data_IF_047496680892
#
_entry.id   IF_047496680892
#
_cell.length_a   1.000
_cell.length_b   1.000
_cell.length_c   1.000
_cell.angle_alpha   90.00
_cell.angle_beta   90.00
_cell.angle_gamma   90.00
#
_symmetry.space_group_name_H-M   'P 1'
#
loop_
_entity.id
_entity.type
_entity.pdbx_description
1 polymer ?
#
# COMPACT_ATOMS: atom_id res chain seq x y z
N UNK A 1 -9.21 -17.59 -9.62
CA UNK A 1 -9.87 -18.78 -9.03
C UNK A 1 -11.33 -18.22 -8.19
N UNK A 2 -11.64 -17.30 -7.32
CA UNK A 2 -12.58 -16.96 -6.78
C UNK A 2 -14.00 -16.20 -7.44
N UNK A 3 -13.31 -15.62 -8.21
CA UNK A 3 -13.95 -15.01 -9.14
C UNK A 3 -14.36 -15.60 -10.20
N UNK A 4 -14.23 -16.57 -10.18
CA UNK A 4 -14.74 -17.52 -12.03
C UNK A 4 -15.91 -18.50 -11.02
N UNK A 5 -15.63 -18.99 -9.76
CA UNK A 5 -16.41 -20.24 -9.56
C UNK A 5 -17.35 -19.73 -8.59
N UNK A 6 -17.22 -18.88 -7.36
CA UNK A 6 -17.86 -18.41 -6.60
C UNK A 6 -17.42 -19.30 -4.75
N UNK A 7 -17.94 -18.10 -4.09
CA UNK A 7 -17.51 -19.08 -2.91
C UNK A 7 -17.94 -20.28 -2.68
N UNK A 8 -19.08 -20.88 -3.04
CA UNK A 8 -20.01 -21.92 -3.08
C UNK A 8 -19.82 -23.27 -3.53
N UNK A 9 -19.19 -22.75 -5.16
CA UNK A 9 -18.35 -23.68 -5.63
C UNK A 9 -16.93 -24.12 -5.10
N UNK A 10 -16.10 -23.33 -4.76
CA UNK A 10 -15.03 -23.81 -4.17
C UNK A 10 -15.06 -24.66 -3.27
N UNK A 11 -15.96 -24.45 -2.16
CA UNK A 11 -16.44 -24.95 -1.14
C UNK A 11 -16.90 -26.10 -1.20
N UNK A 12 -17.77 -26.55 -2.12
CA UNK A 12 -17.78 -27.65 -2.80
C UNK A 12 -16.80 -28.74 -3.73
N UNK A 13 -16.20 -28.11 -4.27
CA UNK A 13 -14.35 -28.78 -5.00
C UNK A 13 -13.97 -29.22 -4.48
N UNK A 14 -13.24 -28.08 -3.30
CA UNK A 14 -12.57 -28.29 -2.01
C UNK A 14 -12.52 -29.28 -0.79
N UNK A 15 -13.79 -29.44 -0.64
CA UNK A 15 -13.70 -30.48 0.21
C UNK A 15 -13.26 -30.02 1.94
N UNK A 16 -12.93 -31.09 2.20
CA UNK A 16 -11.62 -30.96 3.14
C UNK A 16 -10.64 -29.86 2.91
N UNK A 17 -10.22 -29.93 1.87
CA UNK A 17 -8.73 -29.32 1.86
C UNK A 17 -9.18 -27.67 1.53
N UNK A 18 -10.86 -27.42 1.43
CA UNK A 18 -11.18 -25.77 1.88
C UNK A 18 -10.77 -25.14 2.57
N UNK A 19 -10.96 -25.98 4.10
CA UNK A 19 -10.16 -25.60 5.13
C UNK A 19 -9.09 -25.38 4.84
N UNK A 20 -8.00 -26.13 4.53
CA UNK A 20 -6.40 -25.35 3.94
C UNK A 20 -6.49 -24.32 3.33
N UNK A 21 -7.23 -24.11 2.51
CA UNK A 21 -7.09 -22.68 1.47
C UNK A 21 -7.98 -21.68 2.20
N UNK A 22 -8.23 -21.64 3.29
CA UNK A 22 -9.10 -20.85 3.96
C UNK A 22 -8.03 -19.69 4.35
N UNK A 23 -7.04 -19.83 4.86
CA UNK A 23 -6.00 -19.28 5.25
C UNK A 23 -5.60 -18.14 4.07
N UNK A 24 -5.74 -18.86 2.78
CA UNK A 24 -5.17 -18.66 1.53
C UNK A 24 -6.28 -17.55 0.68
N UNK A 25 -7.57 -17.39 1.52
CA UNK A 25 -8.33 -16.69 0.52
C UNK A 25 -7.80 -15.05 0.20
N UNK A 26 -6.71 -14.56 1.18
CA UNK A 26 -5.99 -13.06 1.19
C UNK A 26 -7.21 -12.31 2.18
N UNK A 27 -6.96 -10.85 2.08
CA UNK A 27 -7.65 -10.27 2.51
C UNK A 27 -8.94 -9.74 1.78
N UNK A 28 -9.08 -9.98 0.97
CA UNK A 28 -9.94 -9.55 0.08
C UNK A 28 -11.43 -10.53 0.07
N UNK A 29 -11.10 -12.21 0.25
CA UNK A 29 -11.88 -12.93 0.91
C UNK A 29 -12.01 -12.98 2.03
N UNK A 30 -11.33 -12.68 2.70
CA UNK A 30 -11.98 -12.91 4.40
C UNK A 30 -12.93 -11.37 4.68
N UNK A 31 -12.52 -10.41 3.66
CA UNK A 31 -13.76 -8.87 4.12
C UNK A 31 -14.82 -9.68 3.35
N UNK A 32 -14.89 -10.34 2.22
CA UNK A 32 -16.11 -11.01 1.30
C UNK A 32 -17.12 -11.98 2.72
N UNK A 33 -16.06 -12.50 3.29
CA UNK A 33 -16.83 -13.41 4.17
C UNK A 33 -17.91 -13.09 5.45
N UNK A 34 -16.51 -11.84 5.97
CA UNK A 34 -17.21 -11.08 7.47
C UNK A 34 -18.57 -10.44 6.84
N UNK A 35 -18.60 -9.96 5.49
CA UNK A 35 -19.42 -8.83 5.42
C UNK A 35 -20.93 -9.90 4.86
N UNK A 36 -21.07 -10.85 4.72
CA UNK A 36 -22.06 -11.94 4.92
C UNK A 36 -22.97 -12.26 6.02
N UNK A 37 -24.16 -12.33 6.13
CA UNK A 37 -25.20 -12.22 7.48
C UNK A 37 -24.31 -13.12 8.12
N UNK A 38 -23.89 -13.29 9.28
CA UNK A 38 -23.46 -14.29 10.58
C UNK A 38 -22.04 -14.58 10.02
N UNK A 39 -21.24 -14.07 9.02
CA UNK A 39 -19.96 -14.11 8.40
C UNK A 39 -18.99 -14.14 9.69
N UNK A 40 -19.16 -13.31 10.48
CA UNK A 40 -18.85 -13.32 11.62
C UNK A 40 -18.06 -14.93 12.64
N UNK A 41 -19.28 -15.25 12.80
CA UNK A 41 -19.37 -16.52 14.03
C UNK A 41 -18.51 -17.75 12.54
N UNK A 42 -19.17 -17.65 11.87
CA UNK A 42 -18.69 -18.57 10.65
C UNK A 42 -16.88 -18.49 10.58
N UNK A 43 -16.35 -17.25 9.82
CA UNK A 43 -14.89 -16.93 10.28
C UNK A 43 -14.40 -17.61 11.52
N UNK A 44 -14.65 -16.68 12.48
CA UNK A 44 -14.35 -17.09 13.97
C UNK A 44 -14.13 -18.97 14.35
N UNK A 45 -15.11 -19.67 14.04
CA UNK A 45 -15.52 -21.02 14.17
C UNK A 45 -14.58 -21.89 13.27
N UNK A 46 -14.34 -21.15 11.96
CA UNK A 46 -13.37 -21.44 10.89
C UNK A 46 -11.67 -21.79 11.59
N UNK A 47 -11.35 -20.41 11.69
CA UNK A 47 -9.88 -20.00 12.86
C UNK A 47 -10.08 -20.63 13.65
N UNK A 48 -10.86 -21.07 14.45
CA UNK A 48 -10.50 -21.52 15.81
C UNK A 48 -10.41 -23.34 15.46
N UNK A 49 -10.92 -24.06 14.36
CA UNK A 49 -10.50 -25.13 13.71
C UNK A 49 -9.26 -25.20 13.21
N UNK A 50 -8.92 -24.20 12.63
CA UNK A 50 -8.17 -24.17 11.43
C UNK A 50 -6.92 -23.06 11.93
N UNK A 51 -5.90 -23.42 12.38
CA UNK A 51 -4.95 -22.38 12.63
C UNK A 51 -4.55 -21.55 11.33
N UNK A 52 -4.55 -20.18 11.55
CA UNK A 52 -4.78 -19.51 10.29
C UNK A 52 -2.94 -19.92 9.78
N UNK A 53 -2.82 -20.35 8.51
CA UNK A 53 -1.37 -19.78 8.10
C UNK A 53 -0.28 -18.34 7.40
N UNK A 54 0.17 -18.36 8.35
CA UNK A 54 0.76 -16.70 7.86
C UNK A 54 0.91 -17.08 6.70
N UNK A 55 0.71 -15.20 5.96
CA UNK A 55 1.38 -15.12 4.35
C UNK A 55 3.00 -15.40 4.11
N UNK A 56 3.85 -15.24 5.07
CA UNK A 56 5.09 -15.58 5.26
C UNK A 56 5.30 -15.57 6.55
N UNK A 57 6.70 -15.97 6.63
CA UNK A 57 7.51 -16.71 8.27
C UNK A 57 7.79 -14.80 9.05
N UNK A 58 7.26 -14.07 8.49
CA UNK A 58 7.82 -12.61 9.12
C UNK A 58 7.27 -12.82 10.13
N UNK A 59 6.28 -12.87 10.76
CA UNK A 59 5.36 -12.91 12.01
C UNK A 59 4.61 -11.60 12.31
N UNK A 60 5.21 -10.52 10.98
CA UNK A 60 4.14 -9.13 11.13
C UNK A 60 2.94 -9.06 11.62
N UNK A 61 2.90 -7.91 11.57
CA UNK A 61 1.27 -7.48 12.30
C UNK A 61 0.11 -7.95 11.26
N UNK A 62 0.66 -7.89 10.10
CA UNK A 62 -0.48 -8.06 9.13
C UNK A 62 -0.03 -9.63 8.27
N UNK A 63 0.62 -10.42 8.93
CA UNK A 63 1.21 -11.75 8.09
C UNK A 63 0.56 -12.23 9.07
N UNK A 64 -0.23 -12.26 10.65
CA UNK A 64 -1.15 -12.42 11.38
C UNK A 64 -2.72 -12.79 11.05
N UNK A 65 -3.49 -13.57 11.59
CA UNK A 65 -4.70 -13.40 11.71
C UNK A 65 -5.38 -12.77 12.09
N UNK A 66 -4.87 -11.97 13.27
CA UNK A 66 -5.59 -11.13 13.52
C UNK A 66 -5.44 -9.14 12.92
N UNK A 67 -4.48 -8.91 12.29
CA UNK A 67 -3.90 -8.43 11.56
C UNK A 67 -4.76 -7.94 10.16
N UNK A 68 -4.67 -8.93 9.33
CA UNK A 68 -5.22 -9.54 8.48
C UNK A 68 -7.04 -8.96 8.43
N UNK A 69 -7.47 -9.84 9.39
CA UNK A 69 -8.88 -9.62 9.94
C UNK A 69 -8.92 -7.99 10.04
N UNK A 70 -8.09 -7.19 11.18
CA UNK A 70 -8.56 -6.09 11.19
C UNK A 70 -8.48 -5.20 10.15
N UNK A 71 -7.23 -5.15 9.25
CA UNK A 71 -7.09 -4.52 7.76
C UNK A 71 -8.49 -4.98 6.86
N UNK A 72 -8.92 -6.04 6.87
CA UNK A 72 -10.01 -6.59 6.14
C UNK A 72 -11.31 -5.60 6.29
N UNK A 73 -11.64 -5.11 7.27
CA UNK A 73 -12.86 -4.23 7.99
C UNK A 73 -11.99 -3.16 8.92
N UNK A 74 -11.11 -2.50 8.36
CA UNK A 74 -10.55 -1.24 9.10
C UNK A 74 -11.36 0.07 8.64
N UNK A 75 -12.36 -0.15 7.33
CA UNK A 75 -13.04 0.91 7.24
C UNK A 75 -14.93 0.91 7.69
N UNK A 76 -15.42 -0.75 8.44
CA UNK A 76 -16.26 -1.18 8.69
C UNK A 76 -16.77 -0.27 10.11
N UNK A 77 -17.54 0.23 10.44
CA UNK A 77 -18.02 1.03 11.47
C UNK A 77 -18.09 -0.01 12.84
N UNK A 78 -17.38 0.72 14.02
CA UNK A 78 -17.46 0.08 14.92
C UNK A 78 -17.77 -0.81 16.12
N UNK A 79 -19.73 -1.08 15.34
CA UNK A 79 -20.32 -1.93 16.15
C UNK A 79 -20.45 -2.74 15.12
N UNK A 80 -20.12 -3.43 13.88
CA UNK A 80 -19.74 -3.90 13.40
C UNK A 80 -18.72 -4.82 13.32
N UNK A 81 -17.44 -4.06 14.38
CA UNK A 81 -15.64 -4.65 14.59
C UNK A 81 -16.15 -5.13 16.25
N UNK A 82 -16.93 -4.75 16.80
CA UNK A 82 -16.95 -4.91 18.02
C UNK A 82 -18.11 -6.55 18.00
N UNK A 83 -18.55 -6.85 17.10
CA UNK A 83 -19.18 -8.72 16.89
C UNK A 83 -18.49 -9.24 15.92
N UNK A 84 -17.32 -8.62 15.52
CA UNK A 84 -16.13 -9.45 15.18
C UNK A 84 -15.06 -9.96 16.67
N UNK A 85 -15.50 -9.27 17.20
CA UNK A 85 -14.70 -8.95 18.78
C UNK A 85 -15.11 -9.96 19.09
N UNK A 86 -16.38 -10.28 19.72
CA UNK A 86 -17.25 -11.60 20.47
C UNK A 86 -17.39 -12.09 19.74
N UNK A 87 -17.32 -12.47 18.53
CA UNK A 87 -17.52 -13.50 17.66
C UNK A 87 -15.83 -14.45 18.21
N UNK A 88 -14.74 -13.34 18.13
CA UNK A 88 -13.58 -14.10 18.22
C UNK A 88 -13.38 -14.59 19.85
N UNK A 89 -13.88 -13.54 21.03
CA UNK A 89 -13.32 -13.99 21.98
C UNK A 89 -14.23 -15.20 22.34
N UNK A 90 -15.42 -15.75 21.93
CA UNK A 90 -16.58 -16.83 21.78
C UNK A 90 -15.43 -18.09 21.05
N UNK A 91 -15.20 -17.78 20.78
CA UNK A 91 -14.23 -19.03 20.24
C UNK A 91 -12.55 -19.25 20.51
N UNK A 92 -12.31 -18.05 21.61
CA UNK A 92 -10.98 -18.18 22.16
C UNK A 92 -9.45 -17.81 21.00
N UNK A 93 -9.98 -16.53 20.08
CA UNK A 93 -9.47 -15.97 19.03
C UNK A 93 -8.84 -14.57 19.74
N UNK A 94 -8.10 -14.43 20.66
CA UNK A 94 -7.62 -13.48 21.30
C UNK A 94 -6.79 -12.42 20.38
N UNK A 95 -5.75 -13.36 19.53
CA UNK A 95 -5.14 -12.30 18.28
C UNK A 95 -5.60 -11.29 17.50
N UNK A 96 -6.82 -11.74 17.31
CA UNK A 96 -8.22 -11.67 16.38
C UNK A 96 -8.76 -10.45 17.18
N UNK A 97 -8.97 -10.59 18.27
CA UNK A 97 -10.32 -9.83 18.93
C UNK A 97 -9.69 -8.67 19.69
N UNK A 98 -8.05 -8.93 20.04
CA UNK A 98 -6.93 -7.30 19.99
C UNK A 98 -6.57 -6.87 19.03
N UNK A 99 -6.56 -7.03 17.74
CA UNK A 99 -6.50 -6.47 16.31
C UNK A 99 -7.53 -5.92 16.22
N UNK A 100 -8.78 -6.26 16.05
CA UNK A 100 -10.10 -6.01 15.76
C UNK A 100 -10.54 -4.67 16.39
N UNK A 101 -10.37 -4.81 17.83
CA UNK A 101 -10.77 -4.14 19.10
C UNK A 101 -9.91 -3.09 19.27
N UNK A 102 -8.54 -2.96 18.90
CA UNK A 102 -7.90 -1.79 18.58
C UNK A 102 -7.81 -0.92 16.80
N UNK A 103 -8.56 -1.85 16.00
CA UNK A 103 -8.97 -1.01 14.82
C UNK A 103 -10.00 -0.21 15.22
N UNK A 104 -10.87 -0.13 15.99
CA UNK A 104 -12.09 0.72 16.28
C UNK A 104 -11.64 2.37 16.26
N UNK A 105 -12.41 3.19 15.95
CA UNK A 105 -12.47 4.58 15.78
C UNK A 105 -12.62 5.22 17.31
N UNK A 106 -13.43 4.20 18.23
CA UNK A 106 -13.73 4.22 19.69
C UNK A 106 -11.89 4.19 20.11
N UNK A 107 -11.35 4.80 20.82
CA UNK A 107 -9.95 4.82 21.49
C UNK A 107 -10.26 3.99 22.56
N UNK A 108 -11.35 4.07 23.19
CA UNK A 108 -11.28 3.26 24.32
C UNK A 108 -11.90 1.92 24.33
N UNK A 109 -12.02 1.25 23.21
CA UNK A 109 -11.99 -0.04 22.71
C UNK A 109 -11.64 -1.15 22.64
N UNK A 110 -10.04 -1.03 22.79
CA UNK A 110 -8.87 -2.09 22.94
C UNK A 110 -8.76 -2.02 24.88
N UNK A 111 -8.82 -1.17 25.25
CA UNK A 111 -9.32 -0.84 27.19
C UNK A 111 -9.98 -2.06 27.44
N UNK A 112 -11.42 -1.59 27.17
CA UNK A 112 -12.59 -2.50 27.28
C UNK A 112 -12.62 -3.69 26.94
N UNK A 113 -11.71 -4.15 25.83
CA UNK A 113 -11.18 -5.50 25.79
C UNK A 113 -10.49 -5.92 26.20
N UNK A 114 -9.48 -5.76 26.45
CA UNK A 114 -8.20 -6.11 27.76
C UNK A 114 -8.90 -6.20 29.29
N UNK A 115 -9.88 -5.22 29.51
CA UNK A 115 -10.53 -5.27 30.81
C UNK A 115 -11.54 -6.53 30.67
N UNK A 116 -12.02 -6.91 30.15
CA UNK A 116 -12.94 -8.12 29.67
C UNK A 116 -12.22 -9.81 30.23
N UNK A 117 -10.73 -9.22 30.19
CA UNK A 117 -9.83 -10.80 31.04
C UNK A 117 -10.00 -11.74 30.33
N UNK A 118 -10.71 -11.83 28.83
CA UNK A 118 -10.96 -12.83 28.04
C UNK A 118 -9.27 -13.26 27.02
N UNK A 119 -8.50 -12.39 27.46
CA UNK A 119 -6.65 -12.29 26.18
C UNK A 119 -6.35 -13.04 27.65
N UNK A 120 -5.76 -14.57 26.73
CA UNK A 120 -4.62 -15.42 27.50
C UNK A 120 -3.20 -15.40 27.33
N UNK A 121 -2.91 -14.51 26.02
CA UNK A 121 -1.76 -14.14 25.38
C UNK A 121 -1.09 -13.01 25.95
N UNK A 122 0.51 -13.03 25.91
CA UNK A 122 1.30 -12.08 26.49
C UNK A 122 0.86 -10.51 26.63
N UNK A 123 0.79 -9.90 27.27
CA UNK A 123 0.19 -8.31 27.24
C UNK A 123 1.17 -8.21 26.07
N UNK A 124 2.48 -8.23 26.33
CA UNK A 124 3.49 -7.21 25.59
C UNK A 124 3.04 -7.30 23.96
N UNK A 125 2.98 -8.50 23.89
CA UNK A 125 2.13 -9.15 22.01
C UNK A 125 1.28 -8.68 21.91
N UNK A 126 0.32 -8.28 22.40
CA UNK A 126 -0.90 -7.58 22.39
C UNK A 126 -1.12 -6.47 22.01
N UNK A 127 -0.33 -5.73 22.87
CA UNK A 127 -0.12 -4.26 22.62
C UNK A 127 0.60 -3.79 21.63
N UNK A 128 1.77 -4.93 21.58
CA UNK A 128 2.54 -5.07 19.62
C UNK A 128 1.70 -4.65 18.70
N UNK A 129 1.01 -5.50 18.25
CA UNK A 129 -0.34 -5.97 17.46
C UNK A 129 -1.14 -4.95 17.46
N UNK A 130 -2.00 -4.46 18.51
CA UNK A 130 -2.61 -3.26 19.03
C UNK A 130 -2.24 -1.84 18.49
N UNK A 131 -1.12 -1.09 18.25
CA UNK A 131 -0.47 -0.30 18.00
C UNK A 131 -0.62 -0.75 16.73
N UNK A 132 0.31 -1.72 16.34
CA UNK A 132 -0.03 -1.63 14.59
C UNK A 132 -1.34 -0.88 14.09
N UNK A 133 -2.66 -2.15 14.32
CA UNK A 133 -3.65 -1.76 13.83
C UNK A 133 -4.31 -0.60 13.91
N UNK A 134 -3.96 0.00 14.97
CA UNK A 134 -4.52 1.47 15.63
C UNK A 134 -4.03 2.17 14.95
N UNK A 135 -2.62 2.64 14.38
CA UNK A 135 -2.15 3.42 13.12
C UNK A 135 -3.17 3.51 11.92
N UNK A 136 -3.48 2.39 11.82
CA UNK A 136 -4.11 2.15 10.22
C UNK A 136 -5.94 3.36 10.08
N UNK A 137 -6.10 3.48 11.71
CA UNK A 137 -7.49 4.25 12.20
C UNK A 137 -7.13 5.41 12.47
N UNK A 138 -5.76 6.01 12.17
CA UNK A 138 -5.19 7.36 12.73
C UNK A 138 -5.09 7.80 14.08
N UNK A 139 -5.25 6.39 14.60
CA UNK A 139 -4.54 6.85 16.55
C UNK A 139 -3.32 6.03 16.95
N UNK A 140 -2.61 6.34 16.50
CA UNK A 140 -1.15 5.63 16.62
C UNK A 140 -0.93 4.65 17.47
N UNK A 141 -1.41 4.71 19.01
CA UNK A 141 -0.70 3.74 20.19
C UNK A 141 -1.76 3.72 20.86
N UNK A 142 -1.69 2.82 21.19
CA UNK A 142 -2.63 2.12 22.88
C UNK A 142 -1.88 2.72 23.71
N UNK A 143 -0.82 2.06 24.15
CA UNK A 143 0.41 2.05 24.92
C UNK A 143 1.66 2.97 24.42
N UNK A 144 2.04 4.14 25.22
CA UNK A 144 3.63 4.99 24.88
C UNK A 144 4.28 3.74 25.04
N UNK A 145 5.66 3.86 24.28
CA UNK A 145 6.54 3.18 23.85
C UNK A 145 7.58 3.08 25.24
N UNK A 146 8.28 1.73 25.36
CA UNK A 146 8.92 1.25 26.56
C UNK A 146 10.29 1.87 26.21
N UNK A 147 10.82 2.01 25.38
CA UNK A 147 12.12 2.18 24.69
C UNK A 147 12.39 3.83 23.13
N UNK A 148 13.36 4.17 23.44
CA UNK A 148 13.58 4.63 22.57
C UNK A 148 13.36 4.11 20.90
N UNK A 149 14.10 2.94 20.86
CA UNK A 149 14.14 1.76 19.57
C UNK A 149 12.38 1.90 19.14
N UNK A 150 11.93 1.35 20.40
CA UNK A 150 10.20 0.80 20.18
C UNK A 150 9.43 2.63 19.75
N UNK A 151 9.88 3.82 20.19
CA UNK A 151 9.41 4.22 19.86
C UNK A 151 9.51 5.29 17.93
N UNK A 152 10.66 5.05 18.09
CA UNK A 152 11.06 5.35 16.42
C UNK A 152 10.51 4.62 15.52
N UNK A 153 10.62 3.10 15.62
CA UNK A 153 9.85 2.05 15.40
C UNK A 153 8.22 2.40 15.02
N UNK A 154 7.51 2.70 16.35
CA UNK A 154 6.20 2.89 16.58
C UNK A 154 5.76 4.15 15.58
N UNK A 155 6.76 5.34 15.46
CA UNK A 155 6.93 6.85 14.58
C UNK A 155 6.60 6.09 13.17
N UNK A 156 8.04 5.17 12.38
CA UNK A 156 7.38 5.02 11.61
C UNK A 156 6.56 3.38 11.02
N UNK A 157 6.18 3.40 11.61
CA UNK A 157 4.51 2.68 11.71
C UNK A 157 3.21 3.39 11.38
N UNK A 158 2.91 4.17 12.77
CA UNK A 158 2.10 5.34 12.51
C UNK A 158 1.62 6.51 11.23
N UNK A 159 3.40 6.57 10.54
CA UNK A 159 3.24 7.56 9.53
C UNK A 159 3.40 6.59 8.24
N UNK A 160 3.60 4.89 8.00
CA UNK A 160 3.03 4.21 6.85
C UNK A 160 1.69 3.76 7.00
N UNK A 161 1.01 4.13 7.99
CA UNK A 161 -0.25 4.02 8.25
C UNK A 161 -0.83 4.83 7.08
N UNK A 162 -0.28 5.92 6.94
CA UNK A 162 -0.71 6.97 5.79
C UNK A 162 -0.41 7.13 4.53
N UNK A 163 0.64 6.33 4.41
CA UNK A 163 0.97 6.57 2.73
C UNK A 163 0.07 5.90 2.28
N UNK A 164 0.01 6.21 0.84
CA UNK A 164 -0.43 5.65 -0.22
C UNK A 164 0.08 4.32 -1.26
N UNK A 165 -0.72 3.17 -1.19
CA UNK A 165 -0.16 2.08 -2.48
C UNK A 165 1.45 1.26 -1.90
N UNK A 166 2.54 1.91 -1.43
CA UNK A 166 3.25 1.40 -1.12
C UNK A 166 4.75 2.58 -0.16
N UNK A 167 4.85 2.20 1.48
CA UNK A 167 5.65 2.36 2.38
C UNK A 167 6.85 3.17 1.67
N UNK A 168 7.13 4.21 1.69
CA UNK A 168 8.77 4.80 1.26
C UNK A 168 9.56 5.05 2.39
N UNK A 169 8.86 4.77 4.05
CA UNK A 169 9.56 5.09 5.14
C UNK A 169 10.00 3.18 5.67
N UNK A 170 9.64 2.35 4.80
CA UNK A 170 10.65 0.52 4.83
C UNK A 170 12.09 1.14 4.01
N UNK A 171 12.03 1.50 3.15
CA UNK A 171 13.50 1.75 2.51
C UNK A 171 13.94 2.92 2.97
N UNK A 172 13.48 3.85 3.53
CA UNK A 172 14.28 4.74 4.32
C UNK A 172 14.94 4.31 5.52
N UNK A 173 14.53 3.36 6.34
CA UNK A 173 15.89 2.22 7.00
C UNK A 173 17.20 1.91 6.43
N UNK A 174 16.80 2.08 5.27
CA UNK A 174 18.39 1.30 4.88
C UNK A 174 19.61 2.37 4.86
N UNK A 175 19.17 3.69 4.84
CA UNK A 175 20.13 4.84 5.28
C UNK A 175 20.91 4.70 6.20
N UNK A 176 20.82 5.06 7.27
CA UNK A 176 21.76 5.04 8.11
C UNK A 176 21.60 3.58 9.24
N UNK A 177 20.86 2.58 8.79
CA UNK A 177 20.87 1.14 9.01
C UNK A 177 20.18 0.61 10.16
N UNK A 178 19.23 2.03 10.60
CA UNK A 178 18.64 1.95 11.86
C UNK A 178 16.83 2.52 11.70
N UNK A 179 16.33 3.35 12.87
CA UNK A 179 15.60 3.61 12.67
C UNK A 179 15.40 5.30 12.82
N UNK A 180 16.20 5.98 12.95
CA UNK A 180 16.35 7.39 13.24
C UNK A 180 15.94 7.71 12.33
N UNK A 181 16.29 7.42 10.77
CA UNK A 181 16.05 8.80 9.89
C UNK A 181 14.90 8.81 9.51
N UNK A 182 14.30 7.12 9.18
CA UNK A 182 13.02 6.61 8.78
C UNK A 182 12.12 7.39 10.09
N UNK A 183 12.52 7.46 11.21
CA UNK A 183 11.37 8.14 12.31
C UNK A 183 11.32 9.56 12.34
N UNK A 184 12.50 9.97 11.63
CA UNK A 184 12.24 11.65 11.90
C UNK A 184 11.37 11.68 10.47
N UNK A 185 11.56 10.96 9.25
CA UNK A 185 10.78 11.25 8.31
C UNK A 185 9.45 11.31 8.46
N UNK A 186 8.80 10.13 9.35
CA UNK A 186 7.64 9.89 9.37
C UNK A 186 6.77 10.64 10.32
N UNK A 187 7.59 11.72 11.14
CA UNK A 187 7.46 12.47 12.25
C UNK A 187 6.67 13.88 10.99
N UNK A 188 7.50 14.11 10.04
CA UNK A 188 7.20 15.44 9.25
C UNK A 188 6.10 14.80 8.05
N UNK A 189 5.82 13.51 7.86
CA UNK A 189 4.85 13.01 6.92
C UNK A 189 3.05 13.30 7.51
N UNK A 190 3.51 12.78 8.69
CA UNK A 190 2.26 12.93 9.76
C UNK A 190 1.48 14.17 10.28
N UNK A 191 2.27 15.14 10.34
CA UNK A 191 1.91 16.51 10.24
C UNK A 191 0.97 17.04 9.35
N UNK A 192 1.56 17.15 7.89
CA UNK A 192 0.57 17.91 6.51
C UNK A 192 -0.37 16.71 6.36
N UNK A 193 -0.40 15.29 6.65
CA UNK A 193 -1.54 14.51 6.39
C UNK A 193 -2.48 15.05 7.65
N UNK A 194 -2.09 15.04 8.83
CA UNK A 194 -3.11 15.15 9.87
C UNK A 194 -3.62 16.70 9.62
N UNK A 195 -3.09 17.69 9.12
CA UNK A 195 -3.00 19.32 9.92
C UNK A 195 -3.49 19.91 8.40
N UNK A 196 -3.28 19.92 6.84
CA UNK A 196 -3.22 20.46 6.00
C UNK A 196 -3.97 19.71 4.81
N UNK A 197 -3.92 18.30 5.12
CA UNK A 197 -4.30 17.65 3.54
C UNK A 197 -3.88 17.22 2.77
N UNK A 198 -2.15 17.78 2.81
CA UNK A 198 -1.44 18.20 1.74
C UNK A 198 -1.10 16.88 0.85
N UNK A 199 -0.97 15.61 1.38
CA UNK A 199 -0.79 14.12 0.92
C UNK A 199 -2.08 13.60 1.17
N UNK A 200 -2.89 13.15 -0.14
CA UNK A 200 -4.30 12.36 0.55
C UNK A 200 -3.52 10.85 0.64
N UNK A 201 -4.37 10.56 2.06
CA UNK A 201 -4.43 9.59 1.97
C UNK A 201 -4.56 8.30 0.77
N UNK A 202 -5.86 8.44 0.08
CA UNK A 202 -6.47 7.97 -0.92
C UNK A 202 -5.94 8.16 -2.20
N UNK A 203 -4.68 8.71 -2.19
CA UNK A 203 -3.99 9.68 -3.26
C UNK A 203 -2.86 8.54 -3.91
N UNK A 204 -2.42 8.57 -4.69
CA UNK A 204 -0.78 7.60 -5.01
C UNK A 204 0.38 7.88 -4.30
N UNK A 205 1.09 6.94 -4.61
CA UNK A 205 2.30 7.17 -3.30
C UNK A 205 3.61 8.59 -4.17
N UNK A 206 2.94 8.99 -5.56
CA UNK A 206 4.32 9.41 -6.23
C UNK A 206 4.91 10.94 -5.58
N UNK A 207 3.14 11.41 -4.91
CA UNK A 207 3.72 12.68 -4.13
C UNK A 207 4.06 12.53 -2.67
N UNK A 208 3.69 11.31 -2.16
CA UNK A 208 4.46 11.06 -1.11
C UNK A 208 5.81 11.01 -0.93
N UNK A 209 6.11 9.42 -1.95
CA UNK A 209 7.22 9.29 -1.80
C UNK A 209 8.37 10.33 -2.34
N UNK A 210 7.92 11.70 -3.48
CA UNK A 210 9.04 12.63 -3.51
C UNK A 210 9.28 13.25 -2.24
N UNK A 211 8.04 13.91 -1.18
CA UNK A 211 8.10 14.21 -0.26
C UNK A 211 8.66 13.80 1.13
N UNK A 212 9.09 12.46 0.92
CA UNK A 212 9.93 11.77 1.83
C UNK A 212 11.44 11.95 1.68
N UNK A 213 11.43 11.51 0.29
CA UNK A 213 12.96 11.57 -0.31
C UNK A 213 13.53 13.14 -0.20
N UNK A 214 12.95 14.06 -0.56
CA UNK A 214 13.04 15.16 -0.13
C UNK A 214 13.47 15.40 1.06
N UNK A 215 12.65 15.26 1.95
CA UNK A 215 13.27 14.81 3.30
C UNK A 215 14.34 14.38 4.31
N UNK A 216 14.19 12.71 3.42
CA UNK A 216 15.25 12.28 3.53
C UNK A 216 16.91 13.15 2.97
N UNK A 217 16.74 13.43 1.85
CA UNK A 217 18.14 14.44 1.20
C UNK A 217 18.22 15.68 2.35
N UNK A 218 17.43 16.15 2.85
CA UNK A 218 17.44 17.23 3.82
C UNK A 218 18.12 16.66 5.23
N UNK A 219 17.93 15.73 5.47
CA UNK A 219 18.15 14.93 6.89
C UNK A 219 19.69 13.88 6.89
N UNK A 220 19.91 13.37 5.59
CA UNK A 220 21.16 12.30 5.66
C UNK A 220 21.88 13.05 4.80
N UNK A 221 21.73 13.63 3.83
CA UNK A 221 22.33 14.43 2.74
C UNK A 221 22.37 13.34 1.48
N UNK A 222 22.02 14.33 0.05
CA UNK A 222 22.19 13.44 -0.92
C UNK A 222 22.52 12.06 -1.54
N UNK A 223 24.30 12.37 -1.20
CA UNK A 223 25.06 11.04 -1.60
C UNK A 223 24.29 9.87 -0.54
N UNK A 224 24.04 9.96 0.55
CA UNK A 224 24.02 8.54 1.60
C UNK A 224 22.65 8.04 0.81
N UNK A 225 21.84 8.56 0.74
CA UNK A 225 20.66 8.67 0.35
C UNK A 225 20.25 7.75 -1.45
N UNK A 226 21.23 8.26 -2.37
CA UNK A 226 21.10 7.84 -3.56
C UNK A 226 22.04 6.13 -3.03
N UNK A 227 22.93 6.29 -2.52
CA UNK A 227 23.65 5.05 -2.12
C UNK A 227 22.99 3.90 -1.73
N UNK A 228 22.22 4.51 -0.70
CA UNK A 228 21.21 3.31 0.31
C UNK A 228 20.11 2.93 -1.33
N UNK A 229 19.65 4.05 -1.74
CA UNK A 229 18.34 3.51 -2.90
C UNK A 229 18.57 2.80 -3.99
N UNK A 230 19.92 2.96 -4.15
CA UNK A 230 21.08 2.20 -5.43
C UNK A 230 21.41 0.88 -5.21
N UNK A 231 21.50 0.45 -3.83
CA UNK A 231 21.29 -1.16 -3.36
C UNK A 231 19.95 -1.85 -2.65
N UNK A 232 18.72 -0.84 -3.08
CA UNK A 232 17.51 -1.44 -2.16
C UNK A 232 16.61 -2.07 -3.98
N UNK A 233 16.60 -3.12 -4.03
CA UNK A 233 15.42 -3.36 -4.92
C UNK A 233 14.26 -2.72 -4.92
N UNK A 234 13.40 -2.36 -6.04
CA UNK A 234 12.02 -2.10 -5.75
C UNK A 234 10.91 -3.21 -6.41
N UNK A 235 10.44 -4.11 -5.68
CA UNK A 235 9.88 -5.35 -5.52
C UNK A 235 8.08 -4.80 -6.44
N UNK A 236 8.03 -3.78 -6.41
CA UNK A 236 6.88 -3.41 -7.15
C UNK A 236 6.20 -3.44 -8.34
N UNK A 237 5.07 -3.57 -9.36
CA UNK A 237 4.82 -4.25 -10.18
C UNK A 237 4.18 -2.78 -10.98
N UNK A 238 4.43 -1.62 -10.84
CA UNK A 238 3.88 -0.57 -11.42
C UNK A 238 4.98 0.05 -12.61
N UNK A 239 5.77 -0.07 -12.41
CA UNK A 239 6.65 0.29 -13.65
C UNK A 239 7.03 -0.67 -14.55
N UNK A 240 7.30 -0.26 -15.60
CA UNK A 240 7.73 -1.08 -17.01
C UNK A 240 9.30 -1.43 -16.90
N UNK A 241 9.37 -2.36 -16.42
CA UNK A 241 10.97 -2.68 -16.35
C UNK A 241 11.83 -2.85 -17.32
N UNK A 242 12.80 -2.07 -17.86
CA UNK A 242 13.54 -2.30 -18.94
C UNK A 242 15.28 -3.28 -18.60
N UNK A 243 15.23 -3.97 -17.57
CA UNK A 243 16.43 -4.48 -16.73
C UNK A 243 16.03 -5.50 -15.59
N UNK A 244 16.76 -6.63 -15.57
CA UNK A 244 16.82 -7.18 -14.35
C UNK A 244 16.91 -6.53 -13.03
N UNK A 245 17.84 -5.84 -12.84
CA UNK A 245 17.77 -5.11 -11.50
C UNK A 245 17.12 -3.60 -11.67
N UNK A 246 15.93 -3.65 -11.32
CA UNK A 246 15.28 -2.04 -10.76
C UNK A 246 14.91 -1.88 -9.57
N UNK A 247 15.27 -0.75 -8.92
CA UNK A 247 16.09 -0.55 -7.56
C UNK A 247 14.83 0.99 -7.16
N UNK A 248 14.41 1.22 -5.90
CA UNK A 248 14.31 2.07 -4.89
C UNK A 248 14.88 3.63 -6.27
N UNK A 249 16.47 3.58 -6.44
CA UNK A 249 16.52 4.79 -7.27
C UNK A 249 15.97 5.45 -8.17
N UNK A 250 15.99 4.34 -9.24
CA UNK A 250 14.94 4.22 -10.74
C UNK A 250 13.64 4.64 -10.58
N UNK A 251 13.07 4.49 -9.22
CA UNK A 251 11.32 4.51 -8.86
C UNK A 251 11.67 6.41 -8.89
N UNK A 252 12.24 6.75 -8.15
CA UNK A 252 12.87 8.42 -7.46
C UNK A 252 13.30 9.20 -8.62
N UNK A 253 13.70 8.48 -9.67
CA UNK A 253 14.22 9.33 -10.71
C UNK A 253 13.27 9.29 -11.64
N UNK A 254 12.14 8.37 -11.92
CA UNK A 254 11.08 8.69 -12.76
C UNK A 254 10.25 9.23 -12.74
N UNK A 255 9.82 9.35 -10.68
CA UNK A 255 9.22 10.47 -9.97
C UNK A 255 9.46 12.14 -10.16
N UNK A 256 10.60 11.91 -10.14
CA UNK A 256 11.45 13.26 -10.61
C UNK A 256 11.33 14.10 -12.06
N UNK A 257 11.82 12.66 -12.97
CA UNK A 257 11.12 12.98 -14.41
C UNK A 257 10.23 13.47 -14.68
N UNK A 258 9.06 12.96 -14.23
CA UNK A 258 7.83 13.01 -14.87
C UNK A 258 7.42 14.33 -13.96
N UNK A 259 7.55 14.75 -12.34
CA UNK A 259 7.32 15.91 -11.61
C UNK A 259 7.77 16.85 -12.50
N UNK A 260 9.27 16.94 -13.37
CA UNK A 260 9.94 17.98 -13.99
C UNK A 260 8.70 18.52 -14.92
N UNK A 261 8.13 17.24 -16.28
CA UNK A 261 7.84 17.12 -17.19
C UNK A 261 6.34 17.60 -17.53
N UNK A 262 5.47 17.23 -16.05
CA UNK A 262 4.30 17.44 -16.02
C UNK A 262 3.87 18.79 -16.52
N UNK A 263 4.32 20.18 -16.15
CA UNK A 263 3.97 21.03 -16.74
C UNK A 263 3.87 21.82 -17.99
N UNK A 264 5.03 20.60 -18.58
CA UNK A 264 4.80 21.09 -20.03
C UNK A 264 3.91 20.28 -20.92
N UNK A 265 3.56 18.60 -20.38
CA UNK A 265 2.45 17.81 -20.39
C UNK A 265 1.54 18.29 -20.84
N UNK A 266 0.96 19.60 -19.45
CA UNK A 266 -0.26 19.99 -19.33
C UNK A 266 -0.20 21.31 -19.80
N UNK A 267 0.37 21.62 -20.94
CA UNK A 267 0.46 23.00 -21.48
C UNK A 267 0.33 24.69 -20.69
N UNK A 268 0.71 23.52 -19.45
CA UNK A 268 1.11 24.89 -18.35
C UNK A 268 2.08 25.99 -18.60
N UNK A 269 2.95 25.39 -19.34
CA UNK A 269 4.31 26.09 -20.12
C UNK A 269 4.87 25.39 -21.02
N UNK A 270 4.99 26.39 -22.19
CA UNK A 270 5.90 25.79 -23.67
C UNK A 270 7.35 25.37 -23.36
N UNK A 271 7.65 25.92 -22.80
CA UNK A 271 9.38 25.45 -22.59
C UNK A 271 9.35 24.43 -22.18
N UNK A 272 10.23 23.09 -22.99
CA UNK A 272 11.00 21.95 -22.38
C UNK A 272 11.86 22.60 -21.17
N UNK A 273 11.75 21.90 -20.06
CA UNK A 273 12.23 22.37 -18.74
C UNK A 273 13.62 21.71 -18.74
N UNK A 274 14.85 21.94 -17.77
CA UNK A 274 16.19 21.53 -18.28
C UNK A 274 15.80 20.40 -17.33
N UNK A 275 17.02 19.47 -17.58
CA UNK A 275 17.48 18.32 -16.39
C UNK A 275 17.42 18.58 -15.31
N UNK A 276 16.48 18.21 -14.44
CA UNK A 276 16.23 17.65 -12.89
C UNK A 276 17.91 18.02 -12.17
N UNK A 277 18.56 18.61 -11.48
CA UNK A 277 19.67 18.33 -10.76
C UNK A 277 20.09 16.89 -9.61
N UNK A 278 18.77 16.65 -9.43
CA UNK A 278 18.58 15.79 -8.25
C UNK A 278 18.28 14.70 -9.26
N UNK A 279 18.36 14.47 -10.74
CA UNK A 279 18.19 13.44 -11.52
C UNK A 279 19.33 12.95 -12.03
N UNK A 280 19.32 11.10 -11.47
CA UNK A 280 20.77 10.41 -11.78
C UNK A 280 21.05 10.39 -13.21
N UNK A 281 21.80 9.56 -13.42
CA UNK A 281 22.67 9.18 -14.83
C UNK A 281 21.90 7.96 -15.63
N UNK A 282 21.10 7.64 -14.89
CA UNK A 282 20.64 6.74 -14.77
C UNK A 282 19.29 6.99 -16.21
N UNK A 283 19.03 7.94 -15.90
CA UNK A 283 17.55 8.74 -16.87
C UNK A 283 18.45 8.92 -18.34
N UNK A 284 17.92 8.35 -19.45
CA UNK A 284 18.20 9.20 -20.34
C UNK A 284 17.07 10.16 -20.81
N UNK A 285 17.62 11.63 -19.89
CA UNK A 285 16.26 12.71 -20.43
C UNK A 285 16.22 12.88 -21.58
N UNK A 286 17.29 13.02 -22.31
CA UNK A 286 16.80 13.10 -23.95
C UNK A 286 15.57 12.44 -24.62
N UNK A 287 15.85 11.35 -24.37
CA UNK A 287 14.81 10.10 -24.43
C UNK A 287 13.20 10.45 -23.53
N UNK A 288 13.28 11.10 -22.19
CA UNK A 288 12.67 11.22 -21.65
C UNK A 288 11.57 12.92 -22.19
N UNK A 289 12.59 13.90 -22.53
CA UNK A 289 11.77 15.13 -23.51
C UNK A 289 11.14 14.82 -24.69
N UNK A 290 12.04 13.71 -25.45
CA UNK A 290 11.30 13.02 -26.82
C UNK A 290 9.93 12.41 -26.52
N UNK A 291 10.19 11.72 -25.80
CA UNK A 291 8.89 11.07 -25.42
C UNK A 291 7.33 12.29 -25.19
N UNK A 292 8.33 12.96 -23.93
CA UNK A 292 7.09 14.10 -23.62
C UNK A 292 6.90 14.94 -25.06
N UNK A 293 7.50 15.56 -25.48
CA UNK A 293 6.85 15.98 -27.15
C UNK A 293 5.97 15.39 -27.80
N UNK A 294 5.88 14.07 -27.76
CA UNK A 294 5.22 13.15 -28.25
C UNK A 294 3.52 12.79 -28.15
N UNK A 295 3.87 12.89 -26.37
CA UNK A 295 2.38 12.78 -25.63
C UNK A 295 1.78 14.36 -25.55
N UNK A 296 2.64 15.30 -25.61
CA UNK A 296 1.90 16.67 -25.69
C UNK A 296 1.24 17.14 -26.82
N UNK A 297 2.02 16.76 -27.80
CA UNK A 297 1.53 16.60 -29.13
C UNK A 297 0.59 15.57 -29.74
N UNK A 298 0.05 14.68 -29.00
CA UNK A 298 -0.84 13.71 -29.30
C UNK A 298 0.00 12.43 -30.28
N UNK A 299 1.35 12.29 -30.42
CA UNK A 299 1.95 11.69 -31.95
C UNK A 299 2.08 10.04 -31.34
N UNK A 300 1.78 9.62 -29.87
CA UNK A 300 1.85 8.20 -29.62
C UNK A 300 1.80 7.36 -30.77
N UNK A 301 2.00 6.34 -30.65
CA UNK A 301 1.63 5.42 -31.69
C UNK A 301 2.59 4.20 -31.60
N UNK A 302 1.93 2.21 -32.28
CA UNK A 302 1.98 1.45 -31.98
C UNK A 302 3.39 0.99 -32.05
N UNK A 303 4.37 1.55 -32.55
CA UNK A 303 5.31 1.67 -32.57
C UNK A 303 6.42 1.83 -31.26
N UNK A 304 5.66 2.83 -30.65
CA UNK A 304 6.00 3.20 -29.07
C UNK A 304 5.55 2.45 -28.24
N UNK A 305 4.53 1.47 -28.52
CA UNK A 305 3.87 0.67 -27.42
C UNK A 305 4.15 -0.76 -27.51
N UNK A 306 5.40 -0.90 -29.10
CA UNK A 306 6.06 -2.53 -29.20
C UNK A 306 7.12 -2.33 -28.32
N UNK A 307 8.15 -1.22 -27.95
CA UNK A 307 9.13 -1.07 -27.34
C UNK A 307 8.59 -0.94 -25.65
N UNK A 308 9.43 -1.84 -25.21
CA UNK A 308 9.64 -1.97 -23.62
C UNK A 308 9.94 -0.73 -22.60
N UNK A 309 11.23 -0.18 -23.35
CA UNK A 309 11.54 1.35 -22.70
C UNK A 309 10.34 2.70 -23.01
N UNK A 310 9.73 2.93 -24.35
CA UNK A 310 9.38 3.83 -24.49
C UNK A 310 8.03 3.82 -24.42
N UNK A 311 7.48 2.33 -24.06
CA UNK A 311 6.61 1.91 -23.36
C UNK A 311 5.59 2.58 -22.34
N UNK A 312 6.89 2.03 -20.89
CA UNK A 312 7.26 2.72 -19.78
C UNK A 312 6.98 4.26 -19.64
N UNK A 313 7.86 4.78 -20.69
CA UNK A 313 8.59 6.48 -20.74
C UNK A 313 6.70 7.01 -20.66
N UNK A 314 5.82 6.47 -21.96
CA UNK A 314 4.63 7.34 -22.95
C UNK A 314 3.94 7.15 -21.34
N UNK A 315 3.96 5.80 -20.94
CA UNK A 315 2.76 5.54 -20.16
C UNK A 315 2.74 6.73 -18.67
N UNK A 316 4.01 6.56 -17.96
CA UNK A 316 3.99 7.54 -16.80
C UNK A 316 3.76 8.68 -17.31
N UNK A 317 4.28 9.24 -18.37
CA UNK A 317 3.80 10.93 -19.18
C UNK A 317 2.31 10.98 -19.11
N UNK A 318 1.93 10.06 -19.96
CA UNK A 318 -0.18 9.95 -20.16
C UNK A 318 -0.87 10.35 -18.94
N UNK A 319 -0.32 9.23 -18.10
CA UNK A 319 -0.60 9.15 -16.64
C UNK A 319 -0.65 10.56 -15.90
N UNK A 320 0.78 11.41 -16.05
CA UNK A 320 1.03 12.76 -15.34
C UNK A 320 0.45 14.14 -16.05
N UNK A 321 -0.23 13.38 -17.71
CA UNK A 321 -1.36 14.69 -18.49
C UNK A 321 -2.43 14.60 -18.25
N UNK A 322 -2.62 13.07 -17.60
CA UNK A 322 -3.89 12.91 -16.89
C UNK A 322 -5.08 12.92 -18.13
N UNK A 323 -4.84 12.44 -19.44
CA UNK A 323 -5.18 11.88 -20.87
C UNK A 323 -5.68 10.23 -20.99
N UNK A 324 -6.81 10.11 -19.91
CA UNK A 324 -6.60 8.78 -19.32
C UNK A 324 -7.84 8.17 -21.26
N UNK A 325 -8.15 8.85 -22.11
CA UNK A 325 -8.67 7.76 -23.48
C UNK A 325 -7.24 7.67 -23.98
N UNK A 326 -6.56 8.62 -24.45
CA UNK A 326 -5.26 8.13 -24.96
C UNK A 326 -4.52 7.01 -24.33
N UNK A 327 -4.50 6.99 -23.03
CA UNK A 327 -3.58 6.40 -22.08
C UNK A 327 -3.82 4.86 -22.20
N UNK A 328 -5.74 4.97 -22.25
CA UNK A 328 -6.23 3.45 -22.31
C UNK A 328 -6.13 2.78 -24.01
N UNK A 329 -6.56 3.85 -24.95
CA UNK A 329 -5.85 3.06 -26.23
C UNK A 329 -4.31 3.17 -26.23
N UNK A 330 -3.04 3.75 -25.53
CA UNK A 330 -1.95 3.47 -26.06
C UNK A 330 -1.70 1.71 -25.10
N UNK A 331 -2.06 1.73 -24.48
CA UNK A 331 -1.86 0.21 -23.38
C UNK A 331 -2.42 -0.59 -24.39
N UNK A 332 -3.53 -0.21 -25.14
CA UNK A 332 -4.37 -0.95 -26.02
C UNK A 332 -3.44 -1.90 -27.29
N UNK A 333 -2.64 -0.89 -27.72
CA UNK A 333 -1.86 -1.01 -29.13
C UNK A 333 -0.47 -1.63 -28.44
N UNK A 334 -0.06 -1.82 -27.40
CA UNK A 334 0.93 -2.52 -26.76
C UNK A 334 0.45 -4.18 -26.92
N UNK A 335 1.86 -5.07 -27.46
CA UNK A 335 1.94 -6.52 -27.39
C UNK A 335 1.27 -7.43 -26.18
N UNK A 336 0.08 -8.33 -26.68
CA UNK A 336 0.35 -8.80 -25.44
C UNK A 336 1.00 -9.69 -24.85
N UNK A 337 0.83 -9.30 -22.94
CA UNK A 337 1.93 -9.85 -22.29
C UNK A 337 1.96 -9.82 -20.79
N UNK A 338 3.18 -10.17 -20.29
CA UNK A 338 2.92 -9.44 -18.45
C UNK A 338 2.63 -7.78 -18.38
N UNK A 339 3.60 -7.14 -19.45
CA UNK A 339 3.79 -6.02 -19.07
C UNK A 339 2.63 -4.72 -19.01
N UNK A 340 1.57 -5.45 -20.59
CA UNK A 340 1.10 -4.94 -20.66
C UNK A 340 0.08 -4.96 -19.82
N UNK A 341 -0.20 -5.84 -18.67
CA UNK A 341 -1.52 -6.82 -17.74
C UNK A 341 -0.90 -5.73 -16.67
N UNK A 342 0.09 -5.73 -16.31
CA UNK A 342 0.85 -4.99 -15.04
C UNK A 342 0.31 -3.48 -15.24
N UNK A 343 1.02 -2.48 -16.70
CA UNK A 343 0.61 -1.03 -16.95
C UNK A 343 -0.86 -0.84 -16.87
N UNK A 344 -2.04 -1.77 -17.51
CA UNK A 344 -3.21 -2.01 -17.63
C UNK A 344 -3.77 -1.70 -15.96
N UNK A 345 -3.28 -2.73 -15.02
CA UNK A 345 -3.80 -2.83 -13.60
C UNK A 345 -3.23 -1.30 -12.91
N UNK A 346 -1.87 -1.18 -13.14
CA UNK A 346 -1.64 0.45 -12.23
C UNK A 346 -2.63 1.42 -12.72
N UNK A 347 -2.98 1.52 -14.07
CA UNK A 347 -4.28 2.33 -14.92
C UNK A 347 -5.10 2.66 -14.24
N UNK A 348 -5.82 0.78 -14.00
CA UNK A 348 -7.08 0.85 -12.91
C UNK A 348 -6.74 1.45 -11.64
N UNK A 349 -5.80 1.16 -11.12
CA UNK A 349 -5.79 1.76 -9.79
C UNK A 349 -5.22 3.22 -9.85
N UNK A 350 -4.73 4.07 -9.99
CA UNK A 350 -4.42 5.31 -10.18
C UNK A 350 -5.65 6.33 -10.78
N UNK A 351 -6.63 5.73 -11.60
CA UNK A 351 -7.76 5.86 -12.21
C UNK A 351 -9.16 5.99 -10.68
N UNK A 352 -9.10 4.70 -10.31
CA UNK A 352 -9.87 4.44 -9.17
C UNK A 352 -9.49 5.50 -7.86
N UNK A 353 -8.53 5.64 -7.64
CA UNK A 353 -7.88 6.85 -6.65
C UNK A 353 -8.52 8.08 -7.33
N UNK A 354 -7.94 8.11 -8.08
CA UNK A 354 -8.75 9.90 -8.55
C UNK A 354 -10.08 9.89 -8.62
N UNK A 355 -10.89 8.68 -8.30
CA UNK A 355 -12.34 9.07 -8.75
C UNK A 355 -12.69 8.55 -7.05
N UNK A 356 -13.49 7.27 -7.22
CA UNK A 356 -13.47 6.95 -5.69
C UNK A 356 -13.37 6.43 -4.61
N UNK A 357 -11.60 6.05 -5.42
CA UNK A 357 -10.97 5.00 -4.25
C UNK A 357 -11.40 4.21 -4.10
N UNK A 358 -11.93 3.13 -4.44
CA UNK A 358 -12.86 2.07 -4.22
C UNK A 358 -11.70 1.17 -3.36
N UNK A 359 -10.75 0.95 -4.29
CA UNK A 359 -9.79 -0.15 -4.15
C UNK A 359 -8.45 0.61 -2.45
N UNK A 360 -8.92 1.66 -2.62
CA UNK A 360 -7.83 2.61 -1.16
C UNK A 360 -8.72 1.52 -0.07
N UNK A 361 -7.74 1.43 0.98
CA UNK A 361 -7.73 1.45 2.36
C UNK A 361 -6.84 1.47 3.10
N UNK A 362 -7.15 2.21 4.59
CA UNK A 362 -6.13 2.68 5.76
C UNK A 362 -5.11 1.61 5.56
N UNK A 363 -3.96 2.16 5.86
CA UNK A 363 -3.05 1.10 5.65
C UNK A 363 -1.88 0.63 4.84
N UNK A 364 -3.09 0.68 3.31
CA UNK A 364 -2.52 -0.35 2.19
C UNK A 364 -0.81 -0.46 2.21
N UNK A 365 -0.45 0.79 2.38
CA UNK A 365 1.06 0.92 2.08
C UNK A 365 2.09 -0.07 2.88
N UNK A 366 1.58 -0.19 4.13
CA UNK A 366 2.17 -1.30 5.20
C UNK A 366 1.25 -2.24 5.28
N UNK A 367 0.04 -2.75 5.11
CA UNK A 367 -0.23 -4.05 5.11
C UNK A 367 -0.23 -4.97 3.96
N UNK A 368 -0.15 -4.05 2.64
CA UNK A 368 -0.49 -4.86 1.35
C UNK A 368 0.79 -4.67 0.32
N UNK A 369 1.41 -3.91 0.74
CA UNK A 369 2.35 -3.09 -0.67
C UNK A 369 1.97 -3.43 -1.92
N UNK A 370 1.02 -2.07 -1.53
CA UNK A 370 0.13 -1.83 -3.09
C UNK A 370 -0.78 -3.13 -3.42
N UNK A 371 -1.14 -3.87 -3.10
CA UNK A 371 -2.12 -4.77 -3.26
C UNK A 371 -3.41 -4.43 -3.03
N UNK A 372 -4.03 -4.12 -4.21
CA UNK A 372 -5.82 -3.86 -3.76
C UNK A 372 -6.18 -4.59 -3.04
N UNK A 373 -6.98 -4.08 -1.75
CA UNK A 373 -8.72 -4.98 -1.38
C UNK A 373 -9.72 -4.39 -2.62
N UNK A 374 -10.44 -5.60 -3.07
CA UNK A 374 -11.65 -5.16 -3.75
C UNK A 374 -12.64 -5.61 -2.26
N UNK A 375 -13.56 -3.96 -2.36
CA UNK A 375 -14.63 -4.26 -2.08
C UNK A 375 -16.01 -4.53 -2.52
N UNK A 376 -16.60 -5.46 -2.15
CA UNK A 376 -17.70 -5.84 -2.38
C UNK A 376 -18.36 -5.38 -1.72
N UNK A 377 -19.55 -4.00 -2.10
CA UNK A 377 -20.54 -3.52 -1.89
C UNK A 377 -21.72 -4.44 -1.95
N UNK A 378 -22.54 -5.32 -0.47
CA UNK A 378 -23.48 -5.67 -1.12
C UNK A 378 -24.84 -4.28 -0.91
N UNK A 379 -25.58 -4.15 -1.86
CA UNK A 379 -26.45 -3.20 -1.69
C UNK A 379 -27.55 -3.38 -0.28
#
# INVERSE_FOLDING_TARGET
YLHHFGYKAIQASAGAKFDQTFSGIGISGIRALLLQEGGEDVMMKHFAATPFMPTDDSGQAFTVAGGIVAAAIADQSDEFKERVVHAAEAHGLNDIANSVSASEIDTSAWDRFMARGSAQDNPDKLVYYANYTRAMVGHPWVKPAKSLQEERFQRIMAGAGFEPEESFLMHARAIDGGDDIAALIAGRLVEPILLHGVIRRSGTMDAAWLFEYRAAVALAGRSAVETAFDARPYDGNRYVRTSAVFTIRDVIDRLLAVEALQPYLTGKVDAMPPKPEDLSNKIDWPRWTEMATKVRDGAVSPTLAADLETFGIVTELLLAKGDQEVLRAFVQQAPSGETRLSVANDFAMRLDRACAAYLYHPGEAFTLNGRPIFKFDTE
#
